data_IF_678175123426
#
_entry.id   IF_678175123426
#
_cell.length_a   1.000
_cell.length_b   1.000
_cell.length_c   1.000
_cell.angle_alpha   90.00
_cell.angle_beta   90.00
_cell.angle_gamma   90.00
#
_symmetry.space_group_name_H-M   'P 1'
#
loop_
_entity.id
_entity.type
_entity.pdbx_description
1 polymer ?
#
# COMPACT_ATOMS: atom_id res chain seq x y z
N UNK A 1 -11.30 6.94 -17.66
CA UNK A 1 -10.73 6.14 -16.48
C UNK A 1 -10.23 5.10 -16.26
N UNK A 2 -8.90 4.73 -15.94
CA UNK A 2 -8.36 4.38 -16.16
C UNK A 2 -8.33 3.30 -14.74
N UNK A 3 -9.31 1.36 -14.77
CA UNK A 3 -9.85 1.20 -13.98
C UNK A 3 -8.44 0.91 -13.21
N UNK A 4 -8.49 1.41 -11.84
CA UNK A 4 -7.65 1.03 -10.75
C UNK A 4 -8.88 -0.50 -10.11
N UNK A 5 -8.94 -1.65 -10.72
CA UNK A 5 -9.00 -2.55 -9.83
C UNK A 5 -8.56 -2.70 -8.41
N UNK A 6 -9.53 -2.15 -7.37
CA UNK A 6 -8.72 -2.11 -5.75
C UNK A 6 -9.75 -3.58 -5.45
N UNK A 7 -9.83 -4.90 -6.05
CA UNK A 7 -9.84 -5.83 -5.38
C UNK A 7 -9.20 -6.06 -4.10
N UNK A 8 -10.48 -6.66 -2.99
CA UNK A 8 -10.40 -7.21 -2.06
C UNK A 8 -9.36 -7.02 -0.82
N UNK A 9 -9.79 -5.79 0.48
CA UNK A 9 -9.50 -6.12 1.70
C UNK A 9 -10.03 -7.02 2.10
N UNK A 10 -8.91 -8.48 1.85
CA UNK A 10 -9.48 -9.96 2.55
C UNK A 10 -9.02 -9.82 4.13
N UNK A 11 -9.55 -10.15 4.94
CA UNK A 11 -8.99 -10.34 6.25
C UNK A 11 -8.22 -11.67 6.30
N UNK A 12 -6.75 -11.63 5.70
CA UNK A 12 -6.01 -13.15 5.49
C UNK A 12 -5.16 -13.09 6.98
N UNK A 13 -5.66 -13.17 7.81
CA UNK A 13 -4.31 -13.13 9.02
C UNK A 13 -4.44 -11.88 9.50
N UNK A 14 -5.53 -11.14 10.11
CA UNK A 14 -5.47 -9.51 11.20
C UNK A 14 -4.37 -8.75 9.66
N UNK A 15 -4.34 -9.20 8.51
CA UNK A 15 -3.29 -8.21 7.55
C UNK A 15 -4.26 -7.77 6.70
N UNK A 16 -4.42 -6.13 6.12
CA UNK A 16 -5.06 -5.77 4.96
C UNK A 16 -4.19 -5.82 4.07
N UNK A 17 -4.84 -6.42 2.76
CA UNK A 17 -4.65 -6.25 1.68
C UNK A 17 -4.96 -5.71 0.99
N UNK A 18 -4.44 -4.67 -0.35
CA UNK A 18 -4.92 -3.75 -1.54
C UNK A 18 -4.56 -3.71 -2.84
N UNK A 19 -4.97 -4.35 -3.69
CA UNK A 19 -4.10 -4.62 -5.03
C UNK A 19 -4.18 -3.36 -5.72
N UNK A 20 -3.91 -2.71 -6.47
CA UNK A 20 -4.26 -1.67 -7.15
C UNK A 20 -3.37 -1.99 -8.64
N UNK A 21 -4.10 -2.80 -9.89
CA UNK A 21 -3.39 -3.16 -11.03
C UNK A 21 -3.72 -2.05 -12.36
N UNK A 22 -3.24 -1.76 -13.40
CA UNK A 22 -3.68 -1.73 -14.33
C UNK A 22 -3.30 -2.21 -15.74
N UNK A 23 -2.38 -3.24 -15.51
CA UNK A 23 -2.26 -3.78 -16.30
C UNK A 23 -2.78 -5.49 -16.64
N UNK A 24 -3.70 -5.63 -15.27
CA UNK A 24 -4.09 -6.80 -14.58
C UNK A 24 -3.11 -8.08 -14.50
N UNK A 25 -1.97 -7.96 -13.88
CA UNK A 25 -0.73 -8.47 -13.19
C UNK A 25 -0.27 -7.57 -11.91
N UNK A 26 -0.29 -8.35 -10.96
CA UNK A 26 0.24 -7.84 -9.75
C UNK A 26 1.62 -7.00 -9.16
N UNK A 27 1.87 -7.17 -10.28
CA UNK A 27 3.54 -6.39 -10.29
C UNK A 27 4.54 -6.02 -8.79
N UNK A 28 4.63 -4.99 -8.38
CA UNK A 28 5.60 -4.64 -7.04
C UNK A 28 4.30 -5.49 -6.02
N UNK A 29 5.01 -5.82 -5.21
CA UNK A 29 4.30 -6.41 -3.87
C UNK A 29 5.20 -5.77 -2.79
N UNK A 30 4.48 -4.77 -1.66
CA UNK A 30 4.88 -4.21 -0.93
C UNK A 30 4.17 -4.98 0.27
N UNK A 31 4.96 -4.96 1.73
CA UNK A 31 4.83 -5.01 2.93
C UNK A 31 5.05 -4.12 4.00
N UNK A 32 3.94 -3.35 4.39
CA UNK A 32 3.96 -2.59 5.63
C UNK A 32 3.47 -2.56 6.74
N UNK A 33 4.40 -2.75 7.68
CA UNK A 33 3.91 -2.67 9.14
C UNK A 33 4.06 -1.68 9.92
N UNK A 34 3.21 -1.41 10.61
CA UNK A 34 4.02 -0.86 12.27
C UNK A 34 4.91 -1.13 13.37
N UNK A 35 5.97 -1.37 13.08
CA UNK A 35 6.88 -1.48 14.38
C UNK A 35 6.51 -1.34 15.67
N UNK A 36 6.37 -2.19 16.56
CA UNK A 36 6.17 -2.37 17.65
C UNK A 36 7.21 -1.79 18.66
N UNK A 37 8.09 -0.67 18.47
CA UNK A 37 8.99 -0.28 19.25
C UNK A 37 8.38 1.02 20.35
N UNK A 38 9.45 1.01 21.53
CA UNK A 38 9.09 1.53 22.79
C UNK A 38 9.44 2.83 22.48
N UNK A 39 8.74 3.71 21.55
CA UNK A 39 8.81 5.04 20.91
C UNK A 39 7.69 5.51 20.55
N UNK A 40 7.07 6.66 21.31
CA UNK A 40 6.03 7.86 21.40
C UNK A 40 5.51 8.07 19.86
N UNK A 41 6.12 7.87 18.92
CA UNK A 41 6.24 8.08 17.44
C UNK A 41 5.79 6.57 16.93
N UNK A 42 4.76 6.24 16.42
CA UNK A 42 4.69 4.96 15.22
C UNK A 42 5.56 4.84 14.19
N UNK A 43 6.43 4.31 14.22
CA UNK A 43 7.38 3.89 13.43
C UNK A 43 7.20 2.90 12.34
N UNK A 44 6.51 3.14 10.89
CA UNK A 44 6.18 1.93 10.51
C UNK A 44 7.19 2.06 9.19
N UNK A 45 7.27 0.48 8.75
CA UNK A 45 8.68 -0.22 8.40
C UNK A 45 8.12 -1.07 6.80
N UNK A 46 8.43 -0.34 5.52
CA UNK A 46 7.68 -0.94 4.47
C UNK A 46 8.95 -2.01 3.92
N UNK A 47 8.93 -3.10 3.30
CA UNK A 47 9.69 -4.19 2.96
C UNK A 47 9.25 -4.74 1.58
N UNK A 48 9.84 -4.52 0.20
CA UNK A 48 9.53 -4.89 -0.91
C UNK A 48 10.01 -6.37 -0.68
N UNK A 49 8.42 -6.92 -0.60
CA UNK A 49 8.55 -8.51 -1.02
C UNK A 49 8.49 -8.83 -2.73
N UNK A 50 8.04 -8.33 -3.49
CA UNK A 50 8.04 -9.24 -4.79
C UNK A 50 8.42 -8.02 -5.48
N UNK A 51 8.75 -7.81 -6.98
CA UNK A 51 8.95 -6.49 -7.68
C UNK A 51 9.71 -5.93 -7.80
N UNK A 52 10.22 -4.63 -8.42
CA UNK A 52 11.31 -3.81 -8.29
C UNK A 52 11.96 -3.45 -7.06
N UNK A 53 13.08 -3.54 -6.32
CA UNK A 53 13.51 -3.10 -4.96
C UNK A 53 13.84 -1.39 -4.93
N UNK A 54 14.42 -0.84 -5.86
CA UNK A 54 14.75 0.42 -5.82
C UNK A 54 13.72 1.77 -6.25
N UNK A 55 12.27 1.23 -5.84
CA UNK A 55 11.64 2.21 -6.36
C UNK A 55 11.07 2.99 -5.06
N UNK A 56 12.40 3.50 -4.59
CA UNK A 56 11.96 4.04 -3.49
C UNK A 56 10.44 5.17 -2.90
N UNK A 57 10.06 5.43 -4.14
CA UNK A 57 8.57 6.35 -4.56
C UNK A 57 7.29 5.20 -3.77
N UNK A 58 7.27 3.81 -4.27
CA UNK A 58 6.73 3.12 -4.04
C UNK A 58 6.64 2.83 -2.28
N UNK A 59 7.49 2.37 -1.75
CA UNK A 59 7.87 2.15 -0.49
C UNK A 59 7.46 3.43 0.36
N UNK A 60 7.99 4.68 -0.19
CA UNK A 60 6.87 5.99 0.41
C UNK A 60 5.58 5.79 0.35
N UNK A 61 4.92 5.86 -0.57
CA UNK A 61 3.76 5.63 -0.66
C UNK A 61 2.57 4.58 -0.25
N UNK A 62 3.32 3.25 0.01
CA UNK A 62 3.28 2.43 0.96
C UNK A 62 2.91 2.69 2.83
N UNK A 63 4.44 3.82 2.58
CA UNK A 63 4.53 4.37 4.40
C UNK A 63 3.48 5.18 4.24
N UNK A 64 3.11 6.32 3.70
CA UNK A 64 1.78 6.72 3.73
C UNK A 64 0.76 6.34 3.95
N UNK A 65 0.34 5.28 2.80
CA UNK A 65 -1.33 4.44 3.36
C UNK A 65 -1.06 3.55 4.43
N UNK A 66 0.33 3.06 4.66
CA UNK A 66 -0.06 2.64 6.09
C UNK A 66 -0.16 3.50 7.31
N UNK A 67 0.27 4.72 6.76
CA UNK A 67 0.17 5.89 7.95
C UNK A 67 -1.65 6.43 8.30
N UNK A 68 -1.95 6.80 7.29
CA UNK A 68 -3.36 6.65 6.91
C UNK A 68 -4.66 5.77 7.28
N UNK A 69 -4.20 4.64 6.98
CA UNK A 69 -4.84 3.36 7.85
C UNK A 69 -4.99 3.25 9.43
N UNK A 70 -3.56 3.82 10.01
CA UNK A 70 -3.65 3.45 11.55
C UNK A 70 -3.96 4.54 12.15
N UNK A 71 -4.16 6.04 11.53
CA UNK A 71 -4.74 7.26 11.64
C UNK A 71 -6.08 6.87 11.85
N UNK A 72 -6.64 6.13 11.14
CA UNK A 72 -7.85 5.83 11.02
C UNK A 72 -8.66 4.81 11.90
N UNK A 73 -7.69 4.44 12.45
CA UNK A 73 -8.05 3.40 13.88
C UNK A 73 -7.57 1.56 13.49
N UNK A 74 -6.87 1.59 12.55
CA UNK A 74 -6.48 0.32 11.93
C UNK A 74 -4.86 0.01 12.48
N UNK A 75 -4.49 -0.44 13.13
CA UNK A 75 -2.86 -0.94 13.82
C UNK A 75 -2.79 -2.08 12.81
N UNK A 76 -2.99 -2.85 11.79
CA UNK A 76 -2.98 -3.94 10.93
C UNK A 76 -1.63 -3.36 10.36
N UNK A 77 -0.74 -4.54 9.97
CA UNK A 77 -0.16 -4.21 8.60
C UNK A 77 -0.46 -4.73 7.14
N UNK A 78 0.17 -4.04 6.66
CA UNK A 78 -0.29 -3.76 5.35
C UNK A 78 0.10 -4.61 3.91
N UNK A 79 -0.21 -5.05 3.05
CA UNK A 79 0.15 -5.87 2.17
C UNK A 79 -0.28 -4.82 0.61
N UNK A 80 0.45 -4.26 0.17
CA UNK A 80 0.03 -3.33 -1.35
C UNK A 80 1.15 -4.51 -2.20
N UNK A 81 -0.01 -4.60 -3.35
CA UNK A 81 0.43 -4.59 -4.91
C UNK A 81 -0.22 -3.86 -5.82
N UNK A 82 1.20 -3.37 -6.80
CA UNK A 82 1.08 -2.37 -7.24
C UNK A 82 1.36 -3.27 -8.61
N UNK A 83 0.40 -3.06 -9.81
CA UNK A 83 0.97 -3.39 -11.04
C UNK A 83 0.40 -2.15 -12.02
N UNK A 84 1.44 -1.60 -12.02
CA UNK A 84 1.68 0.14 -12.97
C UNK A 84 2.53 -0.93 -14.02
N UNK A 85 1.58 0.09 -15.36
CA UNK A 85 2.09 0.00 -16.63
C UNK A 85 3.11 1.20 -16.52
N UNK A 86 3.34 2.43 -16.33
CA UNK A 86 3.84 3.49 -15.77
C UNK A 86 4.07 4.13 -14.35
N UNK A 87 5.95 3.94 -13.92
CA UNK A 87 5.85 4.21 -12.65
C UNK A 87 6.17 5.75 -12.51
N UNK A 88 5.63 6.39 -12.95
CA UNK A 88 5.19 7.99 -12.90
C UNK A 88 4.57 8.55 -11.31
N UNK A 89 5.27 9.44 -10.72
CA UNK A 89 4.92 9.60 -9.40
C UNK A 89 3.52 10.01 -9.77
N UNK A 90 3.16 10.75 -10.60
CA UNK A 90 1.79 11.23 -10.90
C UNK A 90 0.48 9.83 -10.93
N UNK A 91 0.74 8.64 -11.42
CA UNK A 91 0.12 7.22 -11.15
C UNK A 91 0.50 6.96 -9.88
N UNK A 92 1.22 6.54 -9.44
CA UNK A 92 1.19 6.52 -7.75
C UNK A 92 0.48 7.43 -7.38
N UNK A 93 0.73 8.16 -7.31
CA UNK A 93 -0.20 9.55 -6.03
C UNK A 93 -1.56 8.84 -7.21
N UNK A 94 -2.06 9.58 -8.09
CA UNK A 94 -3.63 8.56 -8.14
C UNK A 94 -4.32 7.36 -7.44
N UNK A 95 -3.44 6.32 -7.74
CA UNK A 95 -3.31 5.28 -6.87
C UNK A 95 -3.79 5.43 -5.22
N UNK A 96 -2.65 5.90 -5.06
CA UNK A 96 -2.68 6.16 -3.74
C UNK A 96 -4.09 7.11 -3.05
N UNK A 97 -4.43 8.16 -3.43
CA UNK A 97 -5.57 8.99 -3.67
C UNK A 97 -6.99 8.04 -3.64
N UNK A 98 -7.46 7.08 -4.81
CA UNK A 98 -8.27 6.21 -5.10
C UNK A 98 -8.16 5.55 -3.75
N UNK A 99 -7.10 4.59 -3.05
CA UNK A 99 -7.14 3.96 -2.67
C UNK A 99 -7.54 4.61 -0.96
N UNK A 100 -7.24 5.69 -0.94
CA UNK A 100 -7.78 6.86 0.18
C UNK A 100 -8.87 6.86 0.14
N UNK A 101 -9.65 7.24 -0.64
CA UNK A 101 -11.38 8.34 -0.88
C UNK A 101 -11.90 6.97 -0.95
N UNK A 102 -11.91 5.69 -1.51
CA UNK A 102 -12.56 4.39 -1.09
C UNK A 102 -12.66 4.02 0.28
N UNK A 103 -11.67 4.39 1.32
CA UNK A 103 -12.20 3.83 2.29
C UNK A 103 -12.80 2.39 3.11
N UNK A 104 -12.30 1.79 2.29
CA UNK A 104 -12.43 0.30 2.89
C UNK A 104 -11.44 -0.50 3.65
N UNK A 105 -11.32 0.46 4.71
CA UNK A 105 -10.80 0.08 6.33
C UNK A 105 -11.49 0.22 7.08
#
# INVERSE_FOLDING_TARGET
>A
MPAYFCEDVSDVYNTSQVIATQIGTMGTILHARKEEGVSINSTYSVSVIFGKRDEAMLVACARQLIEHISNSGSSRPLVLSLGLKDHSMETVKEIVSAIVENRMW
#
